data_IF_888560514565
#
_entry.id   IF_888560514565
#
_cell.length_a   1.000
_cell.length_b   1.000
_cell.length_c   1.000
_cell.angle_alpha   90.00
_cell.angle_beta   90.00
_cell.angle_gamma   90.00
#
_symmetry.space_group_name_H-M   'P 1'
#
loop_
_entity.id
_entity.type
_entity.pdbx_description
1 polymer ?
#
# COMPACT_ATOMS: atom_id res chain seq x y z
N UNK A 1 8.94 6.70 -17.28
CA UNK A 1 7.97 6.05 -15.63
C UNK A 1 6.72 5.81 -16.27
N UNK A 2 6.27 4.73 -15.39
CA UNK A 2 4.86 4.01 -15.75
C UNK A 2 3.87 4.80 -16.43
N UNK A 3 3.49 4.30 -17.13
CA UNK A 3 1.68 4.81 -17.38
C UNK A 3 1.15 5.33 -16.61
N UNK A 4 0.90 6.25 -16.11
CA UNK A 4 -0.64 6.67 -14.78
C UNK A 4 -1.60 5.91 -15.25
N UNK A 5 -2.04 5.86 -16.45
CA UNK A 5 -3.34 4.88 -16.78
C UNK A 5 -3.27 3.99 -16.56
N UNK A 6 -2.19 3.01 -16.09
CA UNK A 6 -1.96 1.68 -15.17
C UNK A 6 -2.26 1.46 -14.17
N UNK A 7 -2.01 2.40 -13.18
CA UNK A 7 -2.09 3.02 -11.69
C UNK A 7 -3.78 2.64 -11.94
N UNK A 8 -4.44 3.79 -12.33
CA UNK A 8 -5.87 4.07 -12.28
C UNK A 8 -6.31 2.47 -12.97
N UNK A 9 -5.82 1.45 -14.30
CA UNK A 9 -6.52 0.64 -14.50
C UNK A 9 -6.56 -0.21 -12.88
N UNK A 10 -5.26 -0.65 -12.70
CA UNK A 10 -5.31 -1.68 -11.61
C UNK A 10 -5.77 -1.31 -10.02
N UNK A 11 -6.04 -0.26 -9.81
CA UNK A 11 -6.72 0.37 -9.07
C UNK A 11 -8.51 0.42 -8.91
N UNK A 12 -8.42 0.30 -10.66
CA UNK A 12 -9.99 0.54 -11.00
C UNK A 12 -10.00 -1.29 -10.53
N UNK A 13 -9.42 -1.95 -11.21
CA UNK A 13 -9.72 -3.57 -11.11
C UNK A 13 -9.56 -4.29 -9.84
N UNK A 14 -8.66 -3.88 -9.13
CA UNK A 14 -9.12 -4.15 -7.68
C UNK A 14 -10.00 -3.69 -6.89
N UNK A 15 -10.37 -2.41 -7.26
CA UNK A 15 -11.88 -2.12 -6.59
C UNK A 15 -13.00 -2.81 -6.99
N UNK A 16 -13.30 -3.10 -8.36
CA UNK A 16 -14.18 -4.22 -8.50
C UNK A 16 -14.49 -5.26 -8.15
N UNK A 17 -13.28 -5.62 -8.40
CA UNK A 17 -13.43 -7.32 -7.82
C UNK A 17 -13.67 -7.38 -6.35
N UNK A 18 -13.05 -6.85 -5.25
CA UNK A 18 -13.09 -6.72 -4.27
C UNK A 18 -14.81 -6.14 -3.64
N UNK A 19 -15.08 -5.01 -4.42
CA UNK A 19 -16.91 -5.08 -4.31
C UNK A 19 -17.64 -6.10 -4.82
N UNK A 20 -17.44 -7.03 -5.83
CA UNK A 20 -18.11 -7.69 -6.50
C UNK A 20 -17.78 -9.09 -5.33
N UNK A 21 -16.81 -9.36 -5.19
CA UNK A 21 -16.96 -10.63 -4.53
C UNK A 21 -17.96 -10.43 -2.68
N UNK A 22 -17.55 -9.34 -2.34
CA UNK A 22 -18.05 -9.15 -0.89
C UNK A 22 -19.28 -8.76 -1.21
N UNK A 23 -19.83 -8.53 -2.63
CA UNK A 23 -21.34 -8.22 -2.24
C UNK A 23 -22.25 -9.61 -2.74
N UNK A 24 -21.20 -10.12 -3.98
CA UNK A 24 -21.70 -12.01 -4.50
C UNK A 24 -21.60 -12.62 -2.81
N UNK A 25 -20.74 -13.02 -1.94
CA UNK A 25 -20.77 -13.11 -0.96
C UNK A 25 -21.78 -13.22 0.25
N UNK A 26 -22.10 -12.11 0.27
CA UNK A 26 -22.93 -11.80 1.24
C UNK A 26 -24.46 -12.26 0.47
N UNK A 27 -24.42 -11.59 -1.03
CA UNK A 27 -26.18 -11.77 -1.40
C UNK A 27 -26.47 -13.03 -1.20
N UNK A 28 -25.72 -14.56 -1.52
CA UNK A 28 -25.77 -15.67 -1.42
C UNK A 28 -26.29 -16.47 0.05
N UNK A 29 -26.16 -15.62 1.02
CA UNK A 29 -26.63 -16.06 2.37
C UNK A 29 -27.29 -15.15 3.18
N UNK A 30 -28.51 -15.47 3.47
CA UNK A 30 -29.57 -14.94 4.65
C UNK A 30 -30.07 -16.02 5.47
N UNK A 31 -29.53 -15.85 6.98
CA UNK A 31 -29.12 -14.67 7.37
C UNK A 31 -27.16 -14.64 7.49
N UNK A 32 -26.66 -13.56 7.22
CA UNK A 32 -25.45 -13.50 7.48
C UNK A 32 -24.32 -13.79 8.79
N UNK A 33 -23.96 -14.63 9.03
CA UNK A 33 -23.23 -14.59 10.72
C UNK A 33 -22.10 -13.21 10.43
N UNK A 34 -21.38 -13.11 11.51
CA UNK A 34 -20.82 -11.89 11.53
C UNK A 34 -18.71 -12.70 11.47
N UNK A 35 -19.05 -13.53 11.53
CA UNK A 35 -17.93 -14.45 10.88
C UNK A 35 -17.82 -14.74 9.29
N UNK A 36 -18.77 -14.76 9.05
CA UNK A 36 -18.84 -14.78 6.66
C UNK A 36 -18.77 -13.45 6.52
N UNK A 37 -19.52 -12.10 6.96
CA UNK A 37 -18.99 -10.82 6.50
C UNK A 37 -17.75 -10.29 6.81
N UNK A 38 -16.82 -10.79 7.86
CA UNK A 38 -15.32 -10.51 8.07
C UNK A 38 -14.35 -11.58 7.18
N UNK A 39 -15.20 -12.83 6.60
CA UNK A 39 -14.40 -14.04 5.72
C UNK A 39 -14.09 -13.25 4.40
N UNK A 40 -15.69 -12.61 4.27
CA UNK A 40 -15.81 -11.65 2.87
C UNK A 40 -15.31 -10.86 2.66
N UNK A 41 -15.46 -10.11 3.53
CA UNK A 41 -13.97 -9.02 3.62
C UNK A 41 -13.02 -9.05 3.08
N UNK A 42 -11.95 -10.00 3.92
CA UNK A 42 -10.90 -10.91 4.06
C UNK A 42 -10.20 -10.95 2.49
N UNK A 43 -11.49 -12.30 2.21
CA UNK A 43 -11.01 -12.85 1.19
C UNK A 43 -11.26 -11.91 -0.48
N UNK A 44 -12.37 -10.43 0.10
CA UNK A 44 -12.40 -9.39 -0.94
C UNK A 44 -11.17 -8.56 -1.37
N UNK A 45 -10.57 -8.20 -0.20
CA UNK A 45 -9.34 -7.29 -0.14
C UNK A 45 -8.37 -8.45 -0.75
N UNK A 46 -7.97 -9.20 -0.76
CA UNK A 46 -6.92 -10.43 -0.55
C UNK A 46 -7.42 -10.24 -2.51
N UNK A 47 -8.04 -11.22 -2.71
CA UNK A 47 -8.66 -11.61 -4.13
C UNK A 47 -8.31 -9.97 -4.94
N UNK A 48 -9.15 -8.80 -5.10
CA UNK A 48 -9.17 -7.74 -5.50
C UNK A 48 -7.20 -7.14 -5.46
N UNK A 49 -6.75 -7.47 -4.40
CA UNK A 49 -4.85 -6.99 -4.38
C UNK A 49 -4.41 -7.84 -5.50
N UNK A 50 -4.53 -9.02 -5.16
CA UNK A 50 -4.07 -9.99 -6.28
C UNK A 50 -4.16 -9.67 -8.07
N UNK A 51 -5.50 -9.18 -8.23
CA UNK A 51 -5.76 -8.92 -9.45
C UNK A 51 -4.84 -7.38 -9.87
N UNK A 52 -5.41 -6.10 -8.60
CA UNK A 52 -4.68 -5.04 -9.20
C UNK A 52 -2.77 -5.16 -9.42
N UNK A 53 -2.54 -6.23 -8.51
CA UNK A 53 -0.93 -6.65 -8.52
C UNK A 53 -0.66 -7.60 -9.82
N UNK A 54 -1.33 -7.82 -10.55
CA UNK A 54 -1.44 -8.41 -11.53
C UNK A 54 -1.62 -7.50 -12.57
N UNK A 55 -2.77 -7.06 -12.29
CA UNK A 55 -2.83 -5.87 -13.95
C UNK A 55 -1.57 -4.70 -13.60
N UNK A 56 -1.04 -4.25 -12.75
CA UNK A 56 0.25 -4.09 -12.50
C UNK A 56 1.43 -4.55 -13.44
N UNK A 57 1.56 -5.63 -13.59
CA UNK A 57 2.25 -6.79 -14.13
C UNK A 57 3.59 -7.16 -13.29
N UNK A 58 3.08 -7.29 -11.61
CA UNK A 58 4.49 -7.13 -10.96
C UNK A 58 4.62 -9.12 -11.05
N UNK A 59 5.76 -8.82 -10.81
CA UNK A 59 6.24 -9.88 -11.12
C UNK A 59 6.75 -10.99 -9.42
N UNK A 60 5.49 -11.61 -9.06
CA UNK A 60 5.91 -12.32 -7.64
C UNK A 60 6.83 -13.41 -7.66
N UNK A 61 8.18 -12.91 -7.32
CA UNK A 61 9.21 -14.31 -7.78
C UNK A 61 9.33 -15.19 -6.54
N UNK A 62 8.97 -16.35 -6.60
CA UNK A 62 9.74 -17.68 -5.66
C UNK A 62 10.41 -18.19 -6.02
N UNK A 63 12.19 -18.03 -5.19
CA UNK A 63 11.75 -17.16 -3.34
C UNK A 63 11.64 -15.91 -3.80
N UNK A 64 11.30 -15.56 -2.63
CA UNK A 64 11.03 -13.76 -2.46
C UNK A 64 12.11 -12.92 -2.65
N UNK A 65 12.91 -12.54 -3.86
CA UNK A 65 14.13 -11.87 -3.72
C UNK A 65 14.17 -10.30 -2.90
N UNK A 66 12.76 -9.67 -3.05
CA UNK A 66 13.44 -8.37 -2.71
C UNK A 66 12.26 -8.55 -1.50
N UNK A 67 12.15 -7.26 -1.03
CA UNK A 67 11.21 -6.84 0.28
C UNK A 67 9.99 -6.57 -0.17
N UNK A 68 10.08 -6.14 -1.32
CA UNK A 68 8.24 -6.27 -1.42
C UNK A 68 7.88 -7.49 -2.36
N UNK A 69 8.81 -8.19 -2.78
CA UNK A 69 8.40 -9.86 -2.87
C UNK A 69 7.70 -10.60 -1.97
N UNK A 70 8.57 -10.29 -0.67
CA UNK A 70 8.23 -11.10 0.75
C UNK A 70 6.71 -10.33 1.36
N UNK A 71 6.91 -9.14 1.02
CA UNK A 71 5.80 -8.08 1.89
C UNK A 71 4.21 -8.97 1.43
N UNK A 72 4.65 -9.28 -0.19
CA UNK A 72 3.06 -9.75 -1.02
C UNK A 72 2.83 -11.15 -0.56
N UNK A 73 4.09 -11.82 -0.71
CA UNK A 73 3.73 -13.14 -0.66
C UNK A 73 3.84 -13.81 0.48
N UNK A 74 4.61 -12.94 1.80
CA UNK A 74 4.42 -13.65 3.07
C UNK A 74 3.81 -12.53 3.70
N UNK A 75 4.04 -11.34 4.06
CA UNK A 75 2.92 -10.57 4.87
C UNK A 75 1.88 -10.29 4.42
N UNK A 76 1.45 -9.91 3.54
CA UNK A 76 0.08 -9.90 3.32
C UNK A 76 -0.83 -11.32 3.49
N UNK A 77 -0.63 -12.25 2.89
CA UNK A 77 -1.36 -13.71 3.35
C UNK A 77 -1.08 -13.57 4.53
N UNK A 78 -0.21 -13.74 5.68
CA UNK A 78 -0.18 -13.69 7.06
C UNK A 78 -1.25 -12.89 7.89
N UNK A 79 -1.43 -11.37 7.15
CA UNK A 79 -2.50 -10.78 8.00
C UNK A 79 -3.90 -11.09 7.58
N UNK A 80 -3.99 -11.89 6.16
CA UNK A 80 -5.17 -12.24 5.97
C UNK A 80 -5.43 -13.22 6.49
N UNK A 81 -5.14 -14.51 6.72
CA UNK A 81 -5.08 -15.39 7.43
C UNK A 81 -5.69 -14.58 9.13
N UNK A 82 -4.12 -13.99 9.48
CA UNK A 82 -4.48 -13.75 10.74
C UNK A 82 -5.94 -12.91 11.34
N UNK A 83 -6.44 -11.87 10.37
CA UNK A 83 -7.87 -11.43 10.20
C UNK A 83 -8.95 -12.61 10.10
N UNK A 84 -8.91 -13.35 8.88
CA UNK A 84 -9.57 -14.59 9.19
C UNK A 84 -9.81 -14.98 10.43
N UNK A 85 -8.90 -16.09 11.12
CA UNK A 85 -8.99 -16.55 12.22
C UNK A 85 -9.60 -15.26 13.22
N UNK A 86 -9.21 -13.98 13.47
CA UNK A 86 -10.18 -13.64 14.38
C UNK A 86 -11.25 -13.12 14.16
N UNK A 87 -11.57 -13.11 12.85
CA UNK A 87 -13.16 -13.09 12.45
C UNK A 87 -13.95 -14.58 13.22
N UNK A 88 -13.26 -15.45 13.52
CA UNK A 88 -14.55 -16.65 13.89
C UNK A 88 -14.67 -16.41 15.70
N UNK A 89 -15.64 -16.75 15.55
CA UNK A 89 -16.40 -16.47 17.24
C UNK A 89 -16.26 -17.52 18.34
N UNK A 90 -14.95 -18.34 17.69
CA UNK A 90 -14.68 -19.37 18.70
C UNK A 90 -13.44 -18.81 19.40
N UNK A 91 -12.52 -17.75 18.15
CA UNK A 91 -11.35 -16.77 18.65
C UNK A 91 -11.77 -16.45 19.90
N UNK A 92 -10.48 -16.37 20.85
CA UNK A 92 -10.87 -15.38 21.90
C UNK A 92 -10.00 -13.85 21.53
N UNK A 93 -10.84 -12.73 22.39
CA UNK A 93 -9.71 -11.87 21.50
C UNK A 93 -8.22 -11.68 21.75
N UNK A 94 -7.65 -12.55 23.20
CA UNK A 94 -6.78 -12.58 23.59
C UNK A 94 -5.59 -13.30 22.55
N UNK A 95 -6.01 -14.42 21.88
CA UNK A 95 -5.38 -14.91 20.74
C UNK A 95 -5.21 -14.74 19.64
N UNK A 96 -6.48 -13.86 18.96
CA UNK A 96 -6.23 -12.74 17.95
C UNK A 96 -4.91 -11.68 18.15
N UNK A 97 -5.16 -11.07 19.13
CA UNK A 97 -4.30 -10.02 19.78
C UNK A 97 -2.99 -10.50 19.87
N UNK A 98 -2.47 -11.57 20.26
CA UNK A 98 -1.46 -12.23 20.49
C UNK A 98 -0.98 -12.42 18.92
N UNK A 99 -1.78 -12.87 18.02
CA UNK A 99 -1.21 -13.09 16.81
C UNK A 99 -1.22 -12.04 16.30
N UNK A 100 -1.56 -10.57 16.24
CA UNK A 100 -1.54 -9.60 16.01
C UNK A 100 0.00 -8.79 16.37
N UNK A 101 0.26 -8.74 17.73
CA UNK A 101 1.42 -8.74 18.43
C UNK A 101 2.77 -9.52 17.84
N UNK A 102 2.80 -10.86 17.58
CA UNK A 102 3.50 -11.57 16.96
C UNK A 102 3.71 -11.49 15.68
N UNK A 103 3.30 -11.02 14.68
CA UNK A 103 2.92 -10.57 13.77
C UNK A 103 4.02 -9.07 13.54
N UNK A 104 2.95 -8.48 14.33
CA UNK A 104 3.96 -6.53 14.20
C UNK A 104 5.87 -7.10 14.27
N UNK A 105 5.78 -7.84 15.39
CA UNK A 105 7.20 -8.03 16.18
C UNK A 105 7.65 -9.10 14.88
N UNK A 106 7.59 -9.66 14.07
CA UNK A 106 8.28 -10.79 13.09
C UNK A 106 8.28 -9.85 11.78
N UNK A 107 7.33 -8.65 11.45
CA UNK A 107 7.46 -8.47 10.28
C UNK A 107 8.62 -7.30 9.49
N UNK A 108 9.13 -6.38 10.58
CA UNK A 108 10.40 -5.95 10.14
C UNK A 108 11.75 -6.58 9.52
N UNK A 109 11.51 -7.97 10.39
CA UNK A 109 12.34 -8.95 10.04
C UNK A 109 12.48 -9.99 9.16
N UNK A 110 11.17 -10.32 8.63
CA UNK A 110 10.71 -11.13 7.46
C UNK A 110 10.93 -9.81 6.36
N UNK A 111 11.00 -8.45 6.23
CA UNK A 111 11.05 -7.70 5.46
C UNK A 111 12.64 -7.24 4.88
N UNK A 112 13.39 -7.45 6.09
CA UNK A 112 14.76 -6.98 5.72
C UNK A 112 15.41 -8.41 5.96
N UNK A 113 14.92 -9.63 5.78
CA UNK A 113 15.60 -10.78 5.55
C UNK A 113 16.31 -11.55 4.34
N UNK A 114 17.44 -11.21 3.95
CA UNK A 114 18.55 -11.49 2.98
C UNK A 114 18.31 -10.49 2.45
N UNK A 115 18.43 -9.24 2.66
CA UNK A 115 18.86 -7.72 2.37
C UNK A 115 20.37 -7.47 2.83
N UNK A 116 20.52 -6.53 2.20
CA UNK A 116 22.22 -6.08 2.48
C UNK A 116 22.46 -5.85 3.91
N UNK A 117 21.56 -4.72 4.25
CA UNK A 117 21.06 -4.99 5.70
C UNK A 117 21.06 -5.55 7.11
N UNK A 118 21.18 -6.82 6.47
CA UNK A 118 20.83 -8.38 7.44
C UNK A 118 22.59 -8.66 7.50
N UNK A 119 23.54 -8.77 6.21
CA UNK A 119 24.31 -9.87 5.87
C UNK A 119 25.67 -9.55 5.78
N UNK A 120 25.93 -8.30 7.12
CA UNK A 120 26.76 -7.96 8.14
C UNK A 120 27.91 -7.80 6.97
N UNK A 121 28.09 -7.89 5.75
CA UNK A 121 29.68 -8.00 5.24
C UNK A 121 30.42 -6.83 4.60
N UNK A 122 29.71 -5.74 5.35
CA UNK A 122 30.13 -4.39 5.08
C UNK A 122 29.63 -3.71 5.87
N UNK A 123 30.19 -3.73 7.44
CA UNK A 123 30.75 -2.72 8.07
C UNK A 123 29.53 -1.54 8.81
N UNK A 124 29.02 -1.74 7.84
CA UNK A 124 27.64 -0.11 8.24
C UNK A 124 26.59 -0.20 9.51
N UNK A 125 25.73 -1.60 9.77
CA UNK A 125 25.25 -1.72 11.16
C UNK A 125 25.09 -2.92 11.85
N UNK A 126 25.82 -2.32 12.89
CA UNK A 126 25.93 -3.14 14.39
C UNK A 126 25.16 -4.42 14.78
N UNK A 127 24.74 -4.89 15.25
CA UNK A 127 23.90 -5.96 15.87
C UNK A 127 22.62 -5.08 16.56
N UNK A 128 23.16 -4.31 16.92
CA UNK A 128 22.21 -3.60 18.04
C UNK A 128 21.64 -2.61 17.29
N UNK A 129 22.02 -1.82 16.19
CA UNK A 129 21.72 -1.22 15.30
C UNK A 129 20.21 -1.85 14.71
N UNK A 130 20.15 -3.39 14.56
CA UNK A 130 19.27 -4.21 13.89
C UNK A 130 18.38 -4.21 14.88
N UNK A 131 18.74 -4.83 16.16
CA UNK A 131 17.70 -5.04 16.88
C UNK A 131 17.21 -4.03 17.64
N UNK A 132 17.35 -3.03 17.73
CA UNK A 132 16.68 -1.74 18.25
C UNK A 132 15.73 -1.07 17.03
N UNK A 133 16.64 -0.93 16.01
CA UNK A 133 15.41 -0.38 14.38
C UNK A 133 14.30 -1.71 14.52
N UNK A 134 14.20 -3.02 14.57
CA UNK A 134 13.28 -4.25 14.68
C UNK A 134 12.22 -3.84 15.64
N UNK A 135 12.94 -3.73 17.23
CA UNK A 135 11.81 -3.41 18.11
C UNK A 135 11.45 -2.53 18.14
N UNK A 136 11.94 -0.96 17.68
CA UNK A 136 11.28 0.52 17.53
C UNK A 136 9.87 0.44 16.50
N UNK A 137 10.47 -0.30 14.94
CA UNK A 137 9.09 -0.46 13.93
C UNK A 137 8.26 -1.50 14.22
N UNK A 138 8.48 -2.77 15.36
CA UNK A 138 7.46 -3.79 15.42
C UNK A 138 6.51 -2.95 16.71
N UNK A 139 7.03 -2.16 17.59
CA UNK A 139 6.48 -1.26 18.57
C UNK A 139 6.00 -0.07 17.97
N UNK A 140 6.40 0.59 16.98
CA UNK A 140 5.33 1.13 16.41
C UNK A 140 4.25 0.74 15.79
N UNK A 141 4.55 -0.15 15.03
CA UNK A 141 3.19 -1.34 14.34
C UNK A 141 2.14 -1.49 15.37
N UNK A 142 2.71 -2.02 16.47
CA UNK A 142 2.10 -2.88 17.27
C UNK A 142 0.84 -1.35 18.31
N UNK A 143 1.20 -0.15 18.40
CA UNK A 143 0.80 1.10 18.93
C UNK A 143 0.04 1.64 18.42
N UNK A 144 0.70 1.82 16.77
CA UNK A 144 -0.37 2.38 15.65
C UNK A 144 -1.92 1.79 15.81
N UNK A 145 -1.76 -0.34 15.65
CA UNK A 145 -2.99 -1.16 15.13
C UNK A 145 -3.72 -1.31 16.77
N UNK A 146 -2.63 -0.91 17.82
CA UNK A 146 -3.75 -0.65 19.50
C UNK A 146 -4.45 0.22 19.25
N UNK A 147 -3.78 1.34 18.67
CA UNK A 147 -4.64 2.94 19.05
C UNK A 147 -5.69 2.99 17.90
N UNK A 148 -5.73 2.55 16.38
CA UNK A 148 -6.77 2.92 15.81
C UNK A 148 -7.77 1.61 15.97
N UNK A 149 -7.19 0.29 16.27
CA UNK A 149 -8.75 -0.75 16.69
C UNK A 149 -9.01 -0.05 17.85
N UNK A 150 -8.56 0.51 18.80
CA UNK A 150 -9.49 1.12 19.99
C UNK A 150 -9.79 2.44 19.36
N UNK A 151 -9.26 3.35 18.29
CA UNK A 151 -10.49 4.11 18.15
C UNK A 151 -11.57 3.67 17.28
N UNK A 152 -11.89 2.97 16.75
CA UNK A 152 -12.68 1.74 16.31
C UNK A 152 -13.67 1.27 16.97
N UNK A 153 -13.44 0.74 18.07
CA UNK A 153 -13.85 0.57 18.74
C UNK A 153 -15.40 1.60 19.53
N UNK A 154 -14.29 2.80 19.78
CA UNK A 154 -15.11 3.81 20.67
C UNK A 154 -16.10 4.74 19.55
N UNK A 155 -15.57 5.11 18.14
CA UNK A 155 -16.18 5.71 17.39
C UNK A 155 -16.35 4.27 16.12
N UNK A 156 -17.34 3.53 15.88
CA UNK A 156 -17.07 3.01 14.64
C UNK A 156 -17.55 4.27 13.38
N UNK A 157 -16.67 4.12 12.35
CA UNK A 157 -17.17 4.93 11.40
C UNK A 157 -16.21 4.74 10.19
N UNK A 158 -16.80 5.17 8.92
CA UNK A 158 -15.75 5.02 7.37
C UNK A 158 -14.91 5.47 7.39
N UNK A 159 -15.32 6.87 8.39
CA UNK A 159 -13.83 7.91 8.04
C UNK A 159 -12.45 7.28 8.28
N UNK A 160 -12.43 6.28 9.10
CA UNK A 160 -11.13 5.97 10.10
C UNK A 160 -10.32 4.72 9.11
N UNK A 161 -10.80 3.83 8.11
CA UNK A 161 -10.31 3.19 6.87
C UNK A 161 -10.45 4.16 5.93
N UNK A 162 -11.29 5.25 5.19
CA UNK A 162 -10.91 5.95 4.36
C UNK A 162 -9.72 7.14 4.61
N UNK A 163 -9.68 7.51 5.84
CA UNK A 163 -8.13 7.86 6.43
C UNK A 163 -7.13 7.13 6.28
N UNK A 164 -7.11 5.71 6.77
CA UNK A 164 -5.83 4.85 6.15
C UNK A 164 -5.84 4.73 4.85
N UNK A 165 -6.87 4.86 3.87
CA UNK A 165 -6.25 4.49 2.24
C UNK A 165 -5.78 5.62 1.54
N UNK A 166 -6.29 6.90 2.16
CA UNK A 166 -5.69 7.96 1.88
C UNK A 166 -4.40 7.99 2.45
N UNK A 167 -3.90 7.62 3.55
CA UNK A 167 -2.60 7.91 3.44
C UNK A 167 -1.80 6.79 3.05
N UNK A 168 -2.61 5.54 2.50
CA UNK A 168 -2.06 4.17 1.91
C UNK A 168 -1.46 4.91 0.63
N UNK A 169 -2.41 5.68 -0.28
CA UNK A 169 -1.88 6.08 -1.68
C UNK A 169 -0.69 7.33 -1.42
N UNK A 170 -0.78 7.96 -0.59
CA UNK A 170 0.04 9.22 -0.08
C UNK A 170 1.49 8.22 0.13
N UNK A 171 1.56 7.74 0.75
CA UNK A 171 2.56 6.82 1.34
C UNK A 171 3.31 6.02 -0.30
N UNK A 172 2.35 5.46 -1.37
CA UNK A 172 2.39 5.21 -2.17
C UNK A 172 3.17 6.14 -3.34
N UNK A 173 2.67 7.10 -3.54
CA UNK A 173 3.39 8.64 -4.12
C UNK A 173 4.72 8.93 -3.47
N UNK A 174 4.84 8.97 -1.79
CA UNK A 174 5.75 9.54 -1.40
C UNK A 174 7.24 8.04 -1.71
N UNK A 175 6.65 6.96 -1.41
CA UNK A 175 8.07 6.03 -2.14
C UNK A 175 8.27 5.82 -3.41
N UNK A 176 7.35 6.12 -4.30
CA UNK A 176 7.86 6.58 -5.89
C UNK A 176 8.68 7.34 -5.65
N UNK A 177 8.20 8.71 -5.51
CA UNK A 177 9.14 9.76 -5.49
C UNK A 177 10.34 9.54 -4.52
N UNK A 178 10.57 9.19 -3.98
CA UNK A 178 11.70 8.33 -3.16
C UNK A 178 12.61 7.38 -3.84
N UNK A 179 11.87 7.16 -5.26
CA UNK A 179 13.19 6.11 -6.19
C UNK A 179 12.53 4.61 -6.00
N UNK A 180 11.39 4.14 -5.09
CA UNK A 180 11.04 3.22 -5.15
C UNK A 180 10.03 2.90 -5.56
N UNK A 181 9.95 2.80 -7.14
CA UNK A 181 8.66 3.11 -7.86
C UNK A 181 7.75 1.44 -8.08
N UNK A 182 8.22 0.51 -8.19
CA UNK A 182 7.11 -0.71 -7.87
C UNK A 182 6.90 -1.05 -6.52
N UNK A 183 7.78 -0.43 -5.39
CA UNK A 183 6.86 -0.91 -4.31
C UNK A 183 6.07 0.24 -3.87
N UNK A 184 5.87 1.49 -4.22
CA UNK A 184 5.07 2.57 -4.33
C UNK A 184 3.84 2.24 -5.26
N UNK A 185 4.06 1.92 -6.30
CA UNK A 185 2.64 1.17 -6.86
C UNK A 185 1.85 -0.02 -6.23
N UNK A 186 2.08 -0.38 -5.31
CA UNK A 186 1.67 -1.73 -5.29
C UNK A 186 0.54 -0.89 -4.11
N UNK A 187 0.81 0.14 -2.98
CA UNK A 187 0.03 1.11 -2.23
C UNK A 187 -1.69 1.23 -3.24
N UNK A 188 -1.77 1.71 -4.21
CA UNK A 188 -2.71 1.92 -5.34
C UNK A 188 -4.08 0.71 -5.35
N UNK A 189 -3.60 -0.30 -5.44
CA UNK A 189 -4.90 -1.32 -5.57
C UNK A 189 -4.80 -1.91 -3.93
N UNK A 190 -3.89 -1.94 -3.36
CA UNK A 190 -4.59 -1.94 -1.57
C UNK A 190 -4.82 -1.19 -1.10
N UNK A 191 -5.17 0.58 -1.12
CA UNK A 191 -5.92 1.18 -1.29
C UNK A 191 -7.47 1.48 -1.56
N UNK A 192 -7.30 0.68 -3.43
CA UNK A 192 -8.63 0.63 -3.52
C UNK A 192 -9.50 -0.38 -2.65
N UNK A 193 -8.84 -1.68 -2.51
CA UNK A 193 -9.82 -2.63 -2.03
C UNK A 193 -10.41 -2.44 -0.56
N UNK A 194 -8.91 -1.46 0.54
CA UNK A 194 -9.93 -1.49 1.49
C UNK A 194 -10.74 -0.25 1.60
N UNK A 195 -10.87 0.71 0.30
CA UNK A 195 -11.97 1.86 0.07
C UNK A 195 -13.20 0.90 -0.29
N UNK A 196 -12.88 -0.29 -1.13
CA UNK A 196 -14.20 -0.74 -2.20
C UNK A 196 -14.82 -1.60 -1.13
N UNK A 197 -13.75 -2.44 -0.14
CA UNK A 197 -14.41 -3.43 0.63
C UNK A 197 -15.81 -2.68 1.89
N UNK A 198 -14.93 -1.44 2.19
CA UNK A 198 -15.27 -1.05 3.50
C UNK A 198 -16.92 -0.12 2.97
N UNK A 199 -16.80 0.26 1.22
CA UNK A 199 -17.82 0.48 0.81
C UNK A 199 -19.24 -0.49 0.49
N UNK A 200 -18.89 -1.33 0.14
CA UNK A 200 -19.61 -3.01 0.30
C UNK A 200 -20.04 -3.73 1.03
N UNK A 201 -19.60 -3.59 2.65
CA UNK A 201 -20.06 -3.44 3.59
C UNK A 201 -20.81 -2.80 4.32
N UNK A 202 -20.32 -1.24 4.14
CA UNK A 202 -21.47 -0.48 4.63
C UNK A 202 -23.05 -0.76 4.18
N UNK A 203 -22.72 -0.61 2.38
CA UNK A 203 -23.91 -1.19 1.46
C UNK A 203 -24.86 -1.91 1.97
N UNK A 204 -24.04 -3.02 2.39
CA UNK A 204 -25.03 -4.43 3.11
C UNK A 204 -25.63 -4.01 4.49
N UNK A 205 -24.81 -3.91 4.94
CA UNK A 205 -25.06 -3.30 6.20
C UNK A 205 -26.25 -2.58 7.08
N UNK A 206 -26.38 -1.51 5.72
CA UNK A 206 -27.31 -0.79 5.57
C UNK A 206 -28.55 -1.24 5.45
N UNK A 207 -28.75 -1.81 4.09
CA UNK A 207 -29.54 -3.14 3.59
C UNK A 207 -30.52 -4.22 4.76
N UNK A 208 -29.16 -4.85 5.33
CA UNK A 208 -29.83 -5.86 6.12
C UNK A 208 -30.07 -5.72 7.73
N UNK A 209 -29.92 -4.33 7.90
CA UNK A 209 -30.17 -4.24 9.37
C UNK A 209 -29.15 -4.29 10.67
N UNK A 210 -28.10 -5.06 9.97
CA UNK A 210 -27.01 -5.40 11.01
C UNK A 210 -26.24 -4.72 11.60
N UNK A 211 -26.00 -4.97 12.63
CA UNK A 211 -25.11 -3.78 13.34
C UNK A 211 -24.01 -3.41 12.65
N UNK A 212 -23.66 -2.10 12.58
CA UNK A 212 -22.45 -1.77 11.80
C UNK A 212 -21.72 -1.97 12.52
N UNK A 213 -20.63 -2.60 13.14
CA UNK A 213 -19.33 -3.03 13.71
C UNK A 213 -18.65 -4.02 12.94
N UNK A 214 -19.30 -4.99 12.18
CA UNK A 214 -18.86 -5.82 11.68
C UNK A 214 -18.09 -5.31 10.61
N UNK A 215 -17.14 -6.23 10.14
CA UNK A 215 -15.49 -6.51 9.64
C UNK A 215 -14.51 -5.35 9.70
N UNK A 216 -15.33 -4.25 10.28
CA UNK A 216 -14.19 -2.71 10.44
C UNK A 216 -12.77 -3.91 10.53
N UNK A 217 -12.57 -4.45 12.22
CA UNK A 217 -11.46 -4.77 12.53
C UNK A 217 -10.55 -5.24 11.39
N UNK A 218 -10.86 -6.03 10.34
CA UNK A 218 -10.17 -7.09 9.88
C UNK A 218 -9.45 -6.04 9.01
N UNK A 219 -10.47 -5.33 7.96
CA UNK A 219 -10.40 -4.07 7.13
C UNK A 219 -9.02 -3.17 7.87
N UNK A 220 -9.32 -3.05 8.91
CA UNK A 220 -7.87 -2.24 9.20
C UNK A 220 -6.94 -2.65 9.87
N UNK A 221 -6.95 -3.87 10.06
CA UNK A 221 -5.74 -4.68 10.59
C UNK A 221 -5.04 -4.77 9.51
N UNK A 222 -5.68 -5.11 8.02
CA UNK A 222 -4.53 -5.27 6.35
C UNK A 222 -4.46 -4.15 6.52
N UNK A 223 -4.43 -2.86 6.32
CA UNK A 223 -4.63 -1.32 6.03
C UNK A 223 -3.81 -1.27 7.05
N UNK A 224 -3.24 -1.49 7.87
CA UNK A 224 -2.33 -0.39 9.19
C UNK A 224 -1.21 -1.31 8.86
N UNK A 225 -1.04 -2.83 8.54
CA UNK A 225 -0.08 -3.41 8.46
C UNK A 225 0.32 -3.46 6.91
N UNK A 226 -0.34 -2.91 5.88
CA UNK A 226 -0.30 -2.58 4.77
C UNK A 226 0.78 -1.30 4.66
N UNK A 227 -0.13 -0.49 4.76
CA UNK A 227 0.70 1.37 5.31
C UNK A 227 2.09 0.89 6.12
N UNK A 228 2.83 0.39 6.88
CA UNK A 228 3.37 -0.07 7.24
C UNK A 228 4.58 -0.70 6.96
N UNK A 229 3.79 -1.49 6.25
CA UNK A 229 4.78 -2.63 5.39
C UNK A 229 5.35 -1.50 4.34
N UNK A 230 4.56 -0.60 3.41
CA UNK A 230 4.75 0.05 2.43
C UNK A 230 5.99 1.17 3.05
N UNK A 231 5.84 1.53 3.94
CA UNK A 231 6.26 2.52 4.80
C UNK A 231 7.62 2.17 5.16
N UNK A 232 8.17 1.09 5.70
CA UNK A 232 9.29 0.00 6.17
C UNK A 232 10.11 -0.47 5.16
N UNK A 233 9.22 -0.36 3.78
CA UNK A 233 10.09 -0.76 2.58
C UNK A 233 10.63 0.75 1.69
N UNK A 234 9.72 1.77 1.73
CA UNK A 234 10.36 3.00 1.29
C UNK A 234 11.46 3.19 2.16
N UNK A 235 11.71 3.23 3.46
CA UNK A 235 12.23 3.82 3.96
C UNK A 235 13.92 3.10 3.61
N UNK A 236 13.69 1.38 3.98
CA UNK A 236 15.19 0.77 3.78
C UNK A 236 15.26 0.46 2.14
N UNK A 237 14.65 0.59 1.03
CA UNK A 237 14.65 0.11 -0.04
C UNK A 237 14.39 1.63 -0.67
N UNK A 238 13.72 2.48 -0.81
CA UNK A 238 13.02 4.22 -1.56
C UNK A 238 13.80 5.03 -0.93
N UNK A 239 14.93 5.08 0.21
CA UNK A 239 15.48 6.29 1.04
C UNK A 239 14.19 7.26 1.74
N UNK A 240 13.23 7.15 1.82
CA UNK A 240 11.98 7.36 2.29
C UNK A 240 12.93 8.10 3.22
N UNK A 241 12.83 9.36 3.92
CA UNK A 241 13.02 10.01 5.14
C UNK A 241 12.77 9.41 6.38
N UNK A 242 13.12 9.04 7.56
CA UNK A 242 12.52 8.43 8.46
C UNK A 242 11.56 9.76 8.89
N UNK A 243 11.37 11.09 9.15
CA UNK A 243 10.28 11.56 9.54
C UNK A 243 9.13 11.57 8.96
N UNK A 244 9.30 11.68 7.21
CA UNK A 244 7.92 11.72 6.49
C UNK A 244 7.45 9.93 6.64
N UNK A 245 8.55 9.18 6.97
CA UNK A 245 7.58 7.62 7.40
C UNK A 245 6.85 7.69 8.59
N UNK A 246 7.18 8.11 9.73
CA UNK A 246 6.66 8.55 10.81
C UNK A 246 5.33 9.45 10.82
N UNK A 247 5.95 10.26 10.20
CA UNK A 247 4.36 11.57 9.61
C UNK A 247 3.25 10.54 9.33
N UNK A 248 3.72 10.04 8.01
CA UNK A 248 2.54 9.13 7.25
C UNK A 248 2.34 7.73 8.18
N UNK A 249 2.71 7.52 9.02
CA UNK A 249 2.41 6.20 10.00
C UNK A 249 1.47 6.84 10.76
N UNK A 250 1.70 7.64 11.11
CA UNK A 250 0.95 8.71 12.27
C UNK A 250 -0.37 9.32 12.32
N UNK A 251 -0.47 9.80 11.04
CA UNK A 251 -1.15 11.08 10.65
C UNK A 251 -2.79 10.31 10.39
N UNK A 252 -2.97 9.05 10.34
CA UNK A 252 -4.58 7.94 10.57
C UNK A 252 -4.96 8.28 12.07
N UNK A 253 -3.95 8.39 12.91
CA UNK A 253 -4.14 8.69 14.15
C UNK A 253 -4.93 10.13 14.84
N UNK A 254 -4.32 11.16 13.69
CA UNK A 254 -5.09 12.32 14.18
C UNK A 254 -6.76 12.44 14.26
N UNK A 255 -7.12 10.96 13.63
CA UNK A 255 -8.61 11.29 14.10
C UNK A 255 -8.90 10.84 15.39
N UNK A 256 -7.95 10.84 16.40
CA UNK A 256 -8.19 10.91 18.06
C UNK A 256 -8.74 12.32 18.35
N UNK A 257 -8.22 13.10 17.85
CA UNK A 257 -9.14 14.37 17.53
C UNK A 257 -10.52 15.12 17.70
N UNK A 258 -11.21 14.00 17.28
CA UNK A 258 -12.36 13.99 17.41
C UNK A 258 -13.01 13.19 18.24
N UNK A 259 -12.47 12.61 18.96
CA UNK A 259 -12.71 11.92 20.49
C UNK A 259 -13.04 12.95 21.50
N UNK A 260 -12.56 14.15 21.50
CA UNK A 260 -12.68 15.52 22.30
C UNK A 260 -13.95 15.80 22.33
N UNK A 261 -14.84 15.86 24.18
CA UNK A 261 -16.06 15.81 24.37
C UNK A 261 -16.70 16.99 23.30
N UNK A 262 -16.00 17.93 23.26
CA UNK A 262 -16.96 19.34 22.16
C UNK A 262 -17.36 18.74 20.84
N UNK A 263 -16.61 17.76 20.19
CA UNK A 263 -16.54 17.24 19.09
C UNK A 263 -17.44 15.82 19.29
N UNK A 264 -17.68 14.77 19.93
CA UNK A 264 -18.14 13.72 20.45
C UNK A 264 -19.59 14.09 20.06
N UNK A 265 -19.84 15.11 19.90
CA UNK A 265 -21.94 14.99 20.41
C UNK A 265 -22.38 15.84 18.58
N UNK A 266 -21.04 16.06 18.19
CA UNK A 266 -21.77 16.45 16.55
C UNK A 266 -22.22 15.49 15.94
N UNK A 267 -22.56 15.79 14.42
CA UNK A 267 -23.65 15.03 13.50
C UNK A 267 -22.21 14.15 12.99
N UNK A 268 -22.20 13.22 12.81
CA UNK A 268 -21.00 11.98 12.07
C UNK A 268 -20.68 12.24 11.44
N UNK A 269 -21.45 12.96 10.23
CA UNK A 269 -20.73 13.26 8.73
C UNK A 269 -19.66 14.31 9.19
N UNK A 270 -19.81 15.28 9.68
CA UNK A 270 -19.20 16.45 10.15
C UNK A 270 -17.88 16.28 11.13
N UNK A 271 -17.91 15.08 12.05
CA UNK A 271 -17.04 14.54 13.05
C UNK A 271 -16.28 13.88 11.58
N UNK A 272 -16.43 12.75 10.69
CA UNK A 272 -16.63 12.09 9.71
C UNK A 272 -15.12 13.03 8.58
N UNK A 273 -15.88 14.15 8.20
CA UNK A 273 -14.92 15.00 7.07
C UNK A 273 -13.96 16.11 7.88
N UNK A 274 -14.12 16.35 8.95
CA UNK A 274 -13.04 16.93 10.16
C UNK A 274 -12.06 15.59 10.59
N UNK A 275 -11.70 14.47 10.50
CA UNK A 275 -10.97 13.18 10.37
C UNK A 275 -9.97 13.17 9.27
N UNK A 276 -11.30 13.31 8.00
CA UNK A 276 -10.48 13.00 6.62
C UNK A 276 -9.62 14.79 6.61
N UNK A 277 -9.72 15.88 6.78
CA UNK A 277 -9.07 17.26 6.80
C UNK A 277 -8.15 17.15 7.68
N UNK A 278 -8.47 16.57 8.77
CA UNK A 278 -7.05 17.01 9.62
C UNK A 278 -5.44 15.73 9.13
N UNK A 279 -6.38 14.91 8.71
CA UNK A 279 -5.30 13.36 7.91
C UNK A 279 -4.95 14.49 7.05
N UNK A 280 -5.66 14.81 6.18
CA UNK A 280 -5.25 15.33 5.08
C UNK A 280 -4.23 16.45 4.86
N UNK A 281 -3.92 17.51 5.76
CA UNK A 281 -2.82 18.44 6.07
C UNK A 281 -1.42 17.85 6.00
N UNK A 282 -1.53 17.09 6.80
CA UNK A 282 0.20 16.43 6.86
C UNK A 282 0.41 15.51 5.99
N UNK A 283 -0.34 14.82 5.17
CA UNK A 283 -0.25 14.00 3.94
C UNK A 283 0.18 15.21 2.64
N UNK A 284 -0.08 16.19 2.53
CA UNK A 284 -0.35 17.03 1.67
C UNK A 284 1.33 18.24 2.04
N UNK A 285 1.31 18.07 3.33
CA UNK A 285 2.83 18.58 3.16
C UNK A 285 4.04 17.79 3.19
N UNK A 286 3.86 16.15 3.52
CA UNK A 286 4.82 14.97 3.13
C UNK A 286 5.09 14.87 1.55
N UNK A 287 3.62 15.19 0.48
CA UNK A 287 3.76 15.06 -0.71
C UNK A 287 4.56 16.48 -1.29
N UNK A 288 4.73 17.60 -0.25
CA UNK A 288 5.00 18.78 -1.21
C UNK A 288 6.71 18.74 -0.64
N UNK A 289 7.05 18.27 0.42
CA UNK A 289 8.69 18.33 0.69
C UNK A 289 8.84 16.65 -0.30
N UNK A 290 8.53 15.53 -0.20
CA UNK A 290 8.79 14.77 -1.08
C UNK A 290 9.18 15.32 -2.53
N UNK A 291 7.83 16.19 -3.04
CA UNK A 291 7.97 16.73 -4.44
C UNK A 291 9.41 17.27 -4.80
N UNK A 292 9.24 18.22 -3.70
CA UNK A 292 10.73 19.21 -3.48
C UNK A 292 11.62 18.67 -3.96
N UNK A 293 11.74 17.53 -3.02
CA UNK A 293 13.39 16.76 -3.07
C UNK A 293 13.34 15.99 -4.40
N UNK A 294 12.39 15.52 -4.90
CA UNK A 294 13.04 14.31 -6.34
C UNK A 294 12.72 15.42 -7.17
N UNK A 295 11.99 16.60 -7.01
CA UNK A 295 12.71 18.15 -8.31
C UNK A 295 14.25 18.63 -8.37
N UNK A 296 14.72 18.26 -6.85
CA UNK A 296 15.76 18.89 -6.57
C UNK A 296 16.70 17.86 -6.92
N UNK A 297 16.63 16.83 -6.79
CA UNK A 297 17.39 15.44 -7.10
C UNK A 297 17.90 15.57 -8.77
N UNK A 298 16.25 16.03 -9.23
CA UNK A 298 16.22 14.72 -10.66
C UNK A 298 16.44 16.26 -11.34
N UNK A 299 16.69 17.88 -11.19
CA UNK A 299 16.88 18.92 -11.90
C UNK A 299 18.55 18.27 -12.84
N UNK A 300 19.64 17.96 -12.23
CA UNK A 300 20.64 17.83 -12.59
C UNK A 300 21.01 16.99 -13.81
N UNK A 301 20.14 15.95 -14.10
CA UNK A 301 20.31 14.68 -14.93
C UNK A 301 19.20 15.50 -15.81
N UNK A 302 18.38 16.38 -15.92
CA UNK A 302 17.35 17.39 -17.04
C UNK A 302 18.57 18.25 -17.36
N UNK A 303 19.44 18.75 -16.74
CA UNK A 303 20.20 20.54 -17.16
C UNK A 303 21.70 19.90 -18.14
N UNK A 304 22.26 18.50 -18.08
CA UNK A 304 23.83 18.17 -18.28
C UNK A 304 23.53 17.47 -19.71
N UNK A 305 22.57 17.65 -20.84
CA UNK A 305 22.23 17.06 -21.70
C UNK A 305 23.51 18.21 -22.70
N UNK A 306 24.62 17.64 -22.67
CA UNK A 306 25.83 18.76 -23.59
C UNK A 306 24.94 19.09 -24.97
N UNK A 307 25.41 20.30 -25.03
CA UNK A 307 25.15 21.20 -26.48
C UNK A 307 25.82 20.13 -27.60
N UNK A 308 26.97 20.03 -27.72
CA UNK A 308 28.23 18.79 -28.05
C UNK A 308 27.18 17.88 -28.83
N UNK A 309 26.32 16.93 -27.96
CA UNK A 309 25.96 15.46 -28.32
C UNK A 309 25.04 15.99 -29.61
N UNK A 310 23.85 17.37 -29.52
CA UNK A 310 23.11 17.82 -30.54
C UNK A 310 24.16 18.10 -31.72
N UNK A 311 25.49 18.67 -31.80
CA UNK A 311 26.08 19.31 -33.25
C UNK A 311 26.46 17.70 -34.05
N UNK A 312 27.04 16.73 -32.99
CA UNK A 312 27.51 15.33 -33.32
C UNK A 312 26.59 14.56 -34.59
N UNK A 313 25.01 14.64 -33.92
CA UNK A 313 23.86 13.79 -34.68
C UNK A 313 23.55 14.53 -35.36
N UNK A 314 23.90 16.37 -36.00
CA UNK A 314 23.31 17.01 -36.98
C UNK A 314 24.31 16.75 -37.97
N UNK A 315 25.50 16.68 -37.85
CA UNK A 315 26.73 16.26 -38.75
C UNK A 315 26.44 15.08 -39.70
N UNK A 316 26.21 13.65 -38.52
CA UNK A 316 25.98 12.42 -39.29
C UNK A 316 24.66 12.49 -40.06
N UNK A 317 23.95 13.39 -39.94
CA UNK A 317 22.37 13.47 -40.71
C UNK A 317 22.41 14.15 -42.10
N UNK A 318 23.81 14.83 -42.09
CA UNK A 318 24.12 15.91 -43.52
C UNK A 318 24.72 14.81 -44.51
N UNK A 319 25.36 13.85 -43.87
CA UNK A 319 25.96 13.41 -44.97
C UNK A 319 25.47 11.73 -45.59
N UNK A 320 24.00 10.89 -45.01
CA UNK A 320 23.55 10.39 -45.33
C UNK A 320 22.02 10.76 -46.14
N UNK A 321 22.44 11.79 -47.10
CA UNK A 321 21.67 12.43 -48.45
C UNK A 321 22.61 11.93 -49.48
N UNK A 322 22.83 10.92 -50.02
CA UNK A 322 23.30 10.20 -51.48
C UNK A 322 22.64 9.21 -51.98
N UNK A 323 22.68 8.91 -53.02
CA UNK A 323 21.51 8.79 -53.46
C UNK A 323 20.70 6.94 -53.76
N UNK A 324 19.63 6.83 -53.71
CA UNK A 324 18.74 5.70 -54.31
C UNK A 324 19.42 5.73 -55.63
N UNK A 325 19.94 4.69 -55.81
CA UNK A 325 20.55 4.06 -57.04
C UNK A 325 20.73 2.87 -57.31
N UNK A 326 19.42 1.73 -57.55
CA UNK A 326 19.53 1.00 -58.67
C UNK A 326 19.78 -0.65 -58.12
N UNK A 327 18.63 -1.37 -58.50
CA UNK A 327 18.55 -2.85 -59.12
C UNK A 327 19.34 -3.43 -58.04
N UNK A 328 18.02 -4.91 -57.83
CA UNK A 328 18.53 -6.07 -58.71
C UNK A 328 18.40 -7.23 -58.30
N UNK A 329 18.10 -8.23 -58.50
CA UNK A 329 18.02 -9.84 -57.86
C UNK A 329 17.04 -9.88 -57.00
N UNK A 330 16.05 -10.76 -56.64
CA UNK A 330 15.39 -12.41 -57.83
C UNK A 330 16.29 -13.45 -57.48
N UNK A 331 15.76 -14.45 -56.72
CA UNK A 331 16.66 -15.63 -55.84
C UNK A 331 16.30 -15.86 -54.91
N UNK A 332 15.24 -16.89 -54.49
CA UNK A 332 14.87 -18.13 -54.90
C UNK A 332 15.14 -18.76 -53.62
N UNK A 333 14.63 -19.83 -53.10
CA UNK A 333 15.28 -21.14 -52.25
C UNK A 333 15.37 -20.68 -51.05
N UNK A 334 15.25 -21.81 -49.78
CA UNK A 334 14.39 -23.26 -49.65
C UNK A 334 14.91 -23.86 -48.29
N UNK A 335 14.02 -24.68 -47.90
CA UNK A 335 14.40 -25.48 -46.69
C UNK A 335 14.12 -24.93 -45.26
N UNK A 336 14.40 -25.89 -43.95
CA UNK A 336 13.64 -26.74 -43.95
C UNK A 336 12.62 -26.41 -42.50
#
# INVERSE_FOLDING_TARGET
MPEPLLYLKAMGAAAIVSAMFVLAMVGMRRPASTAWLNSACVLGIGLGLAVGCYVLSLRLGWPPANGLDRFLTIVVPAVLGIELIAGFQCVPRWVAWFLRMSLAATIPRILLHGSIYLSGSGNDWTLWQIGTAQVLSGASLAGAWALLSWLSQRSPGVSILLALSLTTQCAGLTVMMAGYIKGGAVAFPLAATLVATTIGARLITKRSGAPSNFGVSAILGIGVVGLFGLLFIGRVFGRLSTGCALVLLLAPLLCWVTETPLLRHRKPWLVGSLRLVLVAIPLVVVLAVAKRDFDRDMAPLLGKIPASTFRLHREDRAEVAMPVGGRGSLGQLAVD
#
